data_IF_124094286910
#
_entry.id   IF_124094286910
#
_cell.length_a   1.000
_cell.length_b   1.000
_cell.length_c   1.000
_cell.angle_alpha   90.00
_cell.angle_beta   90.00
_cell.angle_gamma   90.00
#
_symmetry.space_group_name_H-M   'P 1'
#
loop_
_entity.id
_entity.type
_entity.pdbx_description
1 polymer ?
#
# COMPACT_ATOMS: atom_id res chain seq x y z
N UNK A 1 12.87 -3.63 -15.33
CA UNK A 1 11.86 -2.77 -15.06
C UNK A 1 12.28 -2.48 -13.28
N UNK A 2 12.62 -1.26 -12.77
CA UNK A 2 12.88 -1.05 -11.76
C UNK A 2 11.23 -1.16 -10.34
N UNK A 3 11.49 -1.80 -9.45
CA UNK A 3 10.26 -1.97 -8.64
C UNK A 3 10.32 -1.58 -7.16
N UNK A 4 9.25 0.02 -6.95
CA UNK A 4 9.87 0.87 -6.35
C UNK A 4 8.70 0.29 -4.55
N UNK A 5 9.99 0.24 -3.60
CA UNK A 5 9.28 -0.32 -2.37
C UNK A 5 9.16 0.88 -1.21
N UNK A 6 7.84 1.09 -1.25
CA UNK A 6 7.48 2.02 -0.56
C UNK A 6 7.01 1.71 0.80
N UNK A 7 7.57 2.75 1.97
CA UNK A 7 6.70 2.74 3.40
C UNK A 7 5.38 2.85 3.84
N UNK A 8 5.29 2.35 4.97
CA UNK A 8 3.53 2.73 5.36
C UNK A 8 3.41 4.12 6.16
N UNK A 9 4.46 5.07 5.70
CA UNK A 9 4.40 6.45 6.26
C UNK A 9 4.34 7.26 4.78
N UNK A 10 4.77 6.66 3.75
CA UNK A 10 4.51 7.05 2.26
C UNK A 10 3.12 7.15 1.79
N UNK A 11 2.49 5.57 2.03
CA UNK A 11 0.92 5.54 1.80
C UNK A 11 0.34 6.48 2.81
N UNK A 12 0.25 6.26 4.12
CA UNK A 12 -0.22 6.97 5.39
C UNK A 12 -0.23 9.04 4.47
N UNK A 13 0.69 9.47 4.07
CA UNK A 13 0.58 10.67 3.52
C UNK A 13 0.26 10.67 2.22
N UNK A 14 0.21 9.63 1.01
CA UNK A 14 -0.28 9.48 -0.10
C UNK A 14 -1.65 9.67 -0.13
N UNK A 15 -2.70 8.95 0.78
CA UNK A 15 -3.85 8.98 1.35
C UNK A 15 -4.62 9.90 2.46
N UNK A 16 -3.73 10.53 3.03
CA UNK A 16 -3.95 11.54 4.01
C UNK A 16 -4.59 10.92 5.35
N UNK A 17 -4.40 9.44 5.73
CA UNK A 17 -5.14 8.81 6.56
C UNK A 17 -4.14 7.83 7.46
N UNK A 18 -4.68 7.23 8.47
CA UNK A 18 -3.47 6.53 9.30
C UNK A 18 -3.53 5.39 9.21
N UNK A 19 -2.33 5.13 9.91
CA UNK A 19 -1.39 3.56 9.41
C UNK A 19 -2.86 2.11 9.42
N UNK A 20 -3.89 2.57 10.44
CA UNK A 20 -4.44 1.81 10.42
C UNK A 20 -5.57 1.85 9.84
N UNK A 21 -5.90 2.91 8.80
CA UNK A 21 -6.99 3.04 7.43
C UNK A 21 -6.03 2.17 6.63
N UNK A 22 -4.64 2.10 6.39
CA UNK A 22 -3.97 1.25 5.10
C UNK A 22 -4.45 -0.22 6.18
N UNK A 23 -4.14 -0.92 7.03
CA UNK A 23 -4.31 -1.93 7.59
C UNK A 23 -5.62 -2.40 7.53
N UNK A 24 -6.49 -1.49 7.39
CA UNK A 24 -8.43 -1.83 6.78
C UNK A 24 -8.66 -1.83 5.52
N UNK A 25 -7.83 -1.40 4.87
CA UNK A 25 -7.50 -1.60 3.56
C UNK A 25 -6.93 -3.09 3.00
N UNK A 26 -5.87 -3.73 3.52
CA UNK A 26 -5.52 -4.33 3.09
C UNK A 26 -6.94 -5.38 3.52
N UNK A 27 -7.21 -5.25 4.57
CA UNK A 27 -7.88 -6.61 5.31
C UNK A 27 -9.64 -6.65 4.50
N UNK A 28 -10.03 -5.41 4.46
CA UNK A 28 -11.35 -5.11 3.78
C UNK A 28 -11.76 -4.79 2.53
N UNK A 29 -10.54 -4.24 1.43
CA UNK A 29 -10.99 -3.64 0.34
C UNK A 29 -9.92 -4.52 -0.61
N UNK A 30 -9.33 -5.48 -0.30
CA UNK A 30 -7.99 -6.13 -1.29
C UNK A 30 -7.19 -4.87 -1.58
N UNK A 31 -6.86 -4.41 -0.64
CA UNK A 31 -5.36 -3.66 -0.76
C UNK A 31 -4.06 -4.44 -1.08
N UNK A 32 -3.06 -3.69 -1.41
CA UNK A 32 -2.05 -4.91 -1.87
C UNK A 32 -1.40 -5.76 -0.23
N UNK A 33 -0.81 -6.37 -0.05
CA UNK A 33 -0.49 -7.00 1.51
C UNK A 33 1.50 -6.63 0.62
N UNK A 34 1.63 -6.46 2.74
CA UNK A 34 2.96 -5.64 2.76
C UNK A 34 3.77 -6.79 2.33
N UNK A 35 5.11 -6.39 1.88
CA UNK A 35 6.29 -7.58 2.04
C UNK A 35 7.10 -7.03 2.73
N UNK A 36 7.52 -8.02 3.67
CA UNK A 36 8.60 -7.92 4.78
C UNK A 36 10.11 -8.29 4.08
N UNK A 37 10.82 -7.10 4.21
CA UNK A 37 12.02 -7.21 3.93
C UNK A 37 12.99 -7.61 5.40
N UNK A 38 12.48 -7.33 6.89
CA UNK A 38 13.19 -7.63 7.25
C UNK A 38 12.11 -7.95 9.01
N UNK A 39 12.73 -8.03 10.31
CA UNK A 39 11.91 -8.03 11.56
C UNK A 39 11.37 -6.35 11.81
N UNK A 40 10.13 -5.96 11.16
CA UNK A 40 9.53 -4.81 11.64
C UNK A 40 9.80 -3.80 10.66
N UNK A 41 10.17 -3.74 9.52
CA UNK A 41 10.29 -3.21 7.95
C UNK A 41 9.00 -3.98 6.98
N UNK A 42 7.74 -3.71 7.11
CA UNK A 42 7.43 -3.31 5.47
C UNK A 42 6.94 -2.91 5.09
N UNK A 43 6.98 -3.25 3.54
CA UNK A 43 6.84 -2.39 2.22
C UNK A 43 5.84 -2.97 1.53
N UNK A 44 5.66 -1.68 0.55
CA UNK A 44 4.46 -2.17 -0.70
C UNK A 44 5.62 -1.98 -1.74
N UNK A 45 4.44 -2.87 -2.78
CA UNK A 45 5.14 -2.45 -4.16
C UNK A 45 4.57 -0.77 -4.74
N UNK A 46 4.96 0.22 -4.94
CA UNK A 46 4.15 0.73 -5.25
C UNK A 46 3.14 0.93 -6.62
N UNK A 47 4.17 -0.20 -7.89
CA UNK A 47 3.05 -0.53 -8.64
C UNK A 47 1.78 -1.31 -7.93
N UNK A 48 2.18 -1.71 -7.49
CA UNK A 48 0.33 -2.93 -7.28
C UNK A 48 -0.77 -2.15 -6.26
N UNK A 49 0.06 -1.04 -5.21
CA UNK A 49 -0.75 0.43 -4.92
C UNK A 49 -1.12 0.92 -5.88
N UNK A 50 -0.80 1.44 -7.12
CA UNK A 50 -0.88 2.27 -8.00
C UNK A 50 -2.27 1.39 -8.99
N UNK A 51 -1.79 0.47 -9.39
CA UNK A 51 -2.84 -0.50 -10.00
C UNK A 51 -4.12 -0.84 -8.85
N UNK A 52 -4.19 -0.65 -7.90
CA UNK A 52 -5.48 -0.96 -6.69
C UNK A 52 -6.33 0.60 -6.92
N UNK A 53 -5.45 1.64 -6.73
CA UNK A 53 -6.19 2.91 -6.85
C UNK A 53 -6.70 2.93 -8.28
N UNK A 54 -6.39 2.52 -9.46
CA UNK A 54 -6.66 2.55 -10.88
C UNK A 54 -7.63 1.72 -11.22
N UNK A 55 -8.00 1.05 -10.52
CA UNK A 55 -9.50 -0.67 -10.38
C UNK A 55 -10.16 0.38 -9.82
N UNK A 56 -10.19 1.39 -8.52
CA UNK A 56 -11.49 2.34 -7.86
C UNK A 56 -11.48 3.51 -8.78
N UNK A 57 -10.76 4.17 -9.55
CA UNK A 57 -10.79 5.20 -10.17
C UNK A 57 -11.73 5.21 -11.66
N UNK A 58 -11.60 3.57 -11.62
CA UNK A 58 -12.71 2.84 -13.46
C UNK A 58 -13.96 2.78 -12.72
N UNK A 59 -14.66 2.75 -12.06
CA UNK A 59 -15.51 2.46 -11.78
C UNK A 59 -16.61 3.97 -11.20
#
# INVERSE_FOLDING_TARGET
MERKFVSVKFLTERYECSRETIYKYMRDYGFPQQIKLTPGSARWDLAEVEAWEAARVAG
#
